data_IF_197334814609
#
_entry.id   IF_197334814609
#
_cell.length_a   1.000
_cell.length_b   1.000
_cell.length_c   1.000
_cell.angle_alpha   90.00
_cell.angle_beta   90.00
_cell.angle_gamma   90.00
#
_symmetry.space_group_name_H-M   'P 1'
#
loop_
_entity.id
_entity.type
_entity.pdbx_description
1 polymer ?
#
# COMPACT_ATOMS: atom_id res chain seq x y z
N UNK A 1 -13.98 -7.38 0.47
CA UNK A 1 -13.02 -7.92 1.96
C UNK A 1 -13.41 -6.86 2.29
N UNK A 2 -13.63 -5.84 2.60
CA UNK A 2 -14.03 -4.62 3.44
C UNK A 2 -12.87 -3.90 3.52
N UNK A 3 -12.54 -3.79 2.54
CA UNK A 3 -11.21 -2.44 2.39
C UNK A 3 -11.88 -1.51 2.72
N UNK A 4 -10.84 0.05 3.24
CA UNK A 4 -11.14 1.27 3.43
C UNK A 4 -11.14 1.92 1.55
N UNK A 5 -10.09 1.85 0.95
CA UNK A 5 -9.39 1.97 0.28
C UNK A 5 -9.05 1.24 -1.52
N UNK A 6 -10.03 1.37 -2.26
CA UNK A 6 -9.64 1.03 -3.55
C UNK A 6 -8.28 1.96 -4.74
N UNK A 7 -7.48 2.23 -4.86
CA UNK A 7 -6.99 2.24 -5.50
C UNK A 7 -6.89 1.97 -7.38
N UNK A 8 -7.66 3.27 -8.42
CA UNK A 8 -8.12 2.96 -9.21
C UNK A 8 -6.94 3.00 -10.14
N UNK A 9 -6.14 3.28 -10.41
CA UNK A 9 -5.01 3.57 -11.05
C UNK A 9 -4.46 5.15 -11.40
N UNK A 10 -3.91 5.19 -12.60
CA UNK A 10 -3.44 6.91 -12.87
C UNK A 10 -4.25 6.78 -14.17
N UNK A 11 -5.36 8.08 -14.09
CA UNK A 11 -6.18 8.49 -15.15
C UNK A 11 -5.15 9.13 -16.00
N UNK A 12 -4.09 9.78 -16.33
CA UNK A 12 -3.72 10.27 -17.09
C UNK A 12 -2.68 9.51 -17.94
N UNK A 13 -2.52 8.26 -17.27
CA UNK A 13 -1.34 7.44 -17.88
C UNK A 13 -1.58 6.50 -19.38
N UNK A 14 -2.78 6.10 -19.03
CA UNK A 14 -3.36 5.11 -19.95
C UNK A 14 -5.00 5.32 -20.52
N UNK A 15 -5.42 5.33 -21.48
CA UNK A 15 -7.46 4.91 -22.07
C UNK A 15 -7.69 4.29 -21.00
N UNK A 16 -7.87 3.11 -20.48
CA UNK A 16 -8.01 2.39 -19.61
C UNK A 16 -8.37 2.38 -18.46
N UNK A 17 -7.73 3.22 -17.88
CA UNK A 17 -7.63 3.97 -16.27
C UNK A 17 -9.00 5.14 -16.23
N UNK A 18 -8.35 5.88 -17.75
CA UNK A 18 -10.12 6.76 -17.70
C UNK A 18 -11.60 6.19 -17.83
N UNK A 19 -11.68 5.05 -18.79
CA UNK A 19 -12.87 4.18 -18.43
C UNK A 19 -12.81 3.50 -17.45
N UNK A 20 -12.20 3.17 -16.57
CA UNK A 20 -12.14 2.63 -15.21
C UNK A 20 -13.09 4.00 -14.45
N UNK A 21 -12.33 5.36 -14.26
CA UNK A 21 -13.09 6.37 -13.38
C UNK A 21 -14.61 6.83 -13.83
N UNK A 22 -14.83 6.64 -14.85
CA UNK A 22 -16.18 6.88 -15.82
C UNK A 22 -16.90 5.59 -15.24
N UNK A 23 -16.42 4.85 -15.60
CA UNK A 23 -17.15 3.47 -15.05
C UNK A 23 -17.83 3.42 -13.34
N UNK A 24 -16.55 3.39 -12.32
CA UNK A 24 -16.71 3.28 -11.22
C UNK A 24 -17.36 4.16 -10.49
N UNK A 25 -17.78 5.42 -11.01
CA UNK A 25 -18.37 6.59 -10.26
C UNK A 25 -19.83 6.07 -9.98
N UNK A 26 -20.41 5.39 -10.89
CA UNK A 26 -21.82 4.97 -11.29
C UNK A 26 -21.89 3.54 -10.39
N UNK A 27 -20.94 3.21 -9.27
CA UNK A 27 -20.92 2.15 -8.16
C UNK A 27 -20.55 3.21 -6.84
N UNK A 28 -21.59 2.15 -6.36
CA UNK A 28 -21.94 2.69 -5.00
C UNK A 28 -21.16 1.75 -4.09
N UNK A 29 -20.43 2.14 -3.32
CA UNK A 29 -19.85 1.44 -1.83
C UNK A 29 -20.21 1.25 -0.46
N UNK A 30 -20.09 0.83 0.09
CA UNK A 30 -20.80 0.71 1.61
C UNK A 30 -19.80 1.48 2.45
N UNK A 31 -18.85 0.66 2.11
CA UNK A 31 -17.61 1.14 3.05
C UNK A 31 -16.50 1.84 2.06
N UNK A 32 -15.56 1.90 1.19
CA UNK A 32 -14.82 2.02 0.55
C UNK A 32 -14.50 2.81 0.11
N UNK A 33 -13.51 3.73 -0.56
CA UNK A 33 -13.25 4.76 -0.90
C UNK A 33 -12.81 4.85 -2.26
N UNK A 34 -12.83 5.27 -3.62
CA UNK A 34 -12.01 5.29 -4.63
C UNK A 34 -10.94 6.23 -3.98
N UNK A 35 -9.84 6.18 -4.81
CA UNK A 35 -9.06 6.90 -4.83
C UNK A 35 -7.94 6.73 -6.20
N UNK A 36 -7.77 7.96 -6.76
CA UNK A 36 -7.46 8.35 -8.20
C UNK A 36 -5.35 8.39 -8.03
N UNK A 37 -4.47 7.83 -8.23
CA UNK A 37 -3.28 7.54 -8.38
C UNK A 37 -2.64 8.54 -9.25
N UNK A 38 -1.55 9.60 -8.46
CA UNK A 38 -0.49 10.20 -9.37
C UNK A 38 0.62 11.13 -9.03
N UNK A 39 1.11 11.60 -9.44
CA UNK A 39 2.37 12.50 -9.17
C UNK A 39 1.72 13.64 -8.78
N UNK A 40 2.48 14.52 -7.91
CA UNK A 40 2.79 15.73 -7.53
C UNK A 40 3.42 16.61 -9.13
N UNK A 41 3.27 17.69 -9.30
CA UNK A 41 2.67 18.45 -10.33
C UNK A 41 4.61 18.51 -10.54
N UNK A 42 4.81 18.20 -11.95
CA UNK A 42 5.78 18.65 -13.09
C UNK A 42 7.03 19.88 -12.02
N UNK A 43 8.21 19.80 -12.05
CA UNK A 43 8.78 20.98 -11.90
C UNK A 43 9.02 22.19 -12.48
N UNK A 44 8.78 23.37 -12.38
CA UNK A 44 8.15 24.68 -12.84
C UNK A 44 7.28 24.66 -13.42
N UNK A 45 6.37 23.85 -13.08
CA UNK A 45 4.72 24.32 -14.04
C UNK A 45 4.12 24.71 -12.93
N UNK A 46 2.91 25.80 -13.10
CA UNK A 46 1.60 25.79 -12.12
C UNK A 46 0.91 24.11 -11.82
N UNK A 47 0.32 24.02 -10.71
CA UNK A 47 -0.33 23.38 -10.24
C UNK A 47 -1.52 22.86 -11.01
N UNK A 48 -1.87 24.03 -11.48
CA UNK A 48 -3.35 23.88 -12.00
C UNK A 48 -3.38 23.96 -13.84
N UNK A 49 -1.86 23.92 -14.26
CA UNK A 49 -1.66 23.91 -16.04
C UNK A 49 -1.15 22.15 -15.88
N UNK A 50 -1.02 21.67 -15.43
CA UNK A 50 0.04 20.34 -15.06
C UNK A 50 -1.25 19.27 -15.58
N UNK A 51 -0.92 18.75 -16.63
CA UNK A 51 -1.77 17.83 -17.36
C UNK A 51 -2.35 16.64 -16.70
N UNK A 52 -1.20 16.08 -15.23
CA UNK A 52 -1.38 15.00 -14.67
C UNK A 52 -2.15 15.47 -13.24
N UNK A 53 -2.12 16.83 -12.98
CA UNK A 53 -3.37 17.11 -11.99
C UNK A 53 -4.88 17.63 -12.81
N UNK A 54 -4.87 17.80 -13.40
CA UNK A 54 -5.61 17.71 -14.46
C UNK A 54 -6.32 16.59 -14.08
N UNK A 55 -5.96 15.64 -14.68
CA UNK A 55 -6.47 14.09 -15.05
C UNK A 55 -6.87 13.34 -14.01
N UNK A 56 -6.01 13.98 -12.81
CA UNK A 56 -6.50 13.25 -11.28
C UNK A 56 -7.63 14.41 -10.97
N UNK A 57 -7.80 15.01 -10.84
CA UNK A 57 -9.32 15.97 -10.46
C UNK A 57 -10.30 15.73 -11.55
N UNK A 58 -9.95 15.29 -12.88
CA UNK A 58 -10.72 14.65 -13.89
C UNK A 58 -11.30 13.01 -13.58
N UNK A 59 -10.97 12.39 -12.53
CA UNK A 59 -10.96 11.99 -12.39
C UNK A 59 -12.63 11.19 -11.32
N UNK A 60 -12.55 12.45 -10.47
CA UNK A 60 -13.51 12.51 -9.47
C UNK A 60 -13.90 11.64 -8.75
N UNK A 61 -12.55 11.34 -7.92
CA UNK A 61 -12.62 10.69 -6.95
C UNK A 61 -12.85 11.36 -5.69
N UNK A 62 -13.25 11.15 -4.72
CA UNK A 62 -12.97 11.62 -3.64
C UNK A 62 -12.00 11.30 -2.82
N UNK A 63 -10.90 10.65 -2.84
CA UNK A 63 -9.62 10.49 -2.32
C UNK A 63 -8.56 10.83 -3.79
N UNK A 64 -7.08 11.25 -3.46
CA UNK A 64 -6.41 11.27 -4.60
C UNK A 64 -5.11 11.02 -3.71
N UNK A 65 -4.66 9.78 -4.02
CA UNK A 65 -2.83 9.40 -4.22
C UNK A 65 -2.11 9.75 -4.31
N UNK A 66 -1.20 11.19 -4.33
CA UNK A 66 -0.16 11.40 -4.29
C UNK A 66 1.20 11.24 -4.33
N UNK A 67 1.90 10.65 -5.57
CA UNK A 67 3.37 10.11 -5.07
C UNK A 67 4.29 11.19 -5.41
N UNK A 68 5.12 11.69 -4.56
CA UNK A 68 6.20 12.47 -3.92
C UNK A 68 7.89 11.84 -3.60
N UNK A 69 8.51 12.58 -4.69
CA UNK A 69 9.80 12.06 -3.97
C UNK A 69 10.47 12.46 -2.88
N UNK A 70 10.78 11.43 -1.99
CA UNK A 70 11.81 11.17 -0.60
C UNK A 70 13.34 11.07 -0.27
N UNK A 71 13.51 11.22 -1.19
CA UNK A 71 15.12 10.77 -1.50
C UNK A 71 16.20 11.80 -2.55
N UNK A 72 16.74 12.44 -2.15
CA UNK A 72 17.25 13.54 -2.88
C UNK A 72 18.45 13.07 -3.89
N UNK A 73 18.80 11.79 -4.18
CA UNK A 73 19.33 11.21 -5.66
C UNK A 73 18.20 11.16 -6.36
N UNK A 74 17.01 11.04 -6.05
CA UNK A 74 15.45 11.03 -7.08
C UNK A 74 15.58 12.67 -7.95
N UNK A 75 15.33 13.09 -6.53
CA UNK A 75 15.17 14.67 -6.91
C UNK A 75 16.00 15.09 -8.15
N UNK A 76 17.36 14.87 -7.50
CA UNK A 76 18.24 15.43 -8.59
C UNK A 76 18.22 14.55 -10.32
N UNK A 77 18.33 13.17 -10.20
CA UNK A 77 18.86 12.24 -11.18
C UNK A 77 17.09 11.82 -11.92
N UNK A 78 16.49 11.66 -11.29
CA UNK A 78 15.03 11.61 -11.93
C UNK A 78 13.84 12.56 -12.38
N UNK A 79 14.14 13.23 -11.15
CA UNK A 79 13.14 15.06 -11.35
C UNK A 79 13.99 16.16 -12.48
N UNK A 80 15.36 15.99 -12.19
CA UNK A 80 16.03 16.74 -12.79
C UNK A 80 15.87 18.50 -11.74
N UNK A 81 15.57 18.36 -10.89
CA UNK A 81 15.15 19.82 -10.05
C UNK A 81 16.23 20.14 -8.60
N UNK A 82 15.92 20.78 -7.73
CA UNK A 82 16.23 20.72 -6.93
C UNK A 82 15.56 20.46 -5.31
N UNK A 83 15.99 20.51 -4.19
CA UNK A 83 15.10 20.18 -2.88
C UNK A 83 14.15 20.94 -2.88
N UNK A 84 14.63 22.42 -3.27
CA UNK A 84 12.95 23.43 -3.14
C UNK A 84 11.76 23.27 -3.76
N UNK A 85 12.26 23.31 -5.03
CA UNK A 85 11.82 22.94 -6.24
C UNK A 85 10.81 21.64 -5.64
N UNK A 86 11.37 20.57 -5.47
CA UNK A 86 10.46 19.44 -4.80
C UNK A 86 9.47 20.19 -3.81
N UNK A 87 9.80 20.02 -2.66
CA UNK A 87 8.87 20.59 -1.52
C UNK A 87 7.76 21.42 -2.07
N UNK A 88 8.29 22.56 -3.01
CA UNK A 88 6.98 23.66 -3.66
C UNK A 88 6.19 22.53 -4.14
N UNK A 89 6.76 21.26 -4.97
CA UNK A 89 5.94 20.60 -5.57
C UNK A 89 4.87 19.69 -5.13
N UNK A 90 5.29 19.19 -3.52
CA UNK A 90 4.43 18.72 -2.91
C UNK A 90 3.50 19.43 -2.11
N UNK A 91 3.38 20.45 -1.98
CA UNK A 91 3.32 21.64 -1.03
C UNK A 91 2.24 22.15 -1.54
N UNK A 92 2.01 22.59 -3.16
CA UNK A 92 1.31 22.75 -4.28
C UNK A 92 -0.06 22.25 -4.20
N UNK A 93 0.56 20.66 -4.44
CA UNK A 93 -0.25 19.49 -5.29
C UNK A 93 -0.84 19.03 -3.84
N UNK A 94 -0.93 18.62 -2.85
CA UNK A 94 -1.65 18.30 -2.02
C UNK A 94 -2.55 20.00 -2.01
N UNK A 95 -1.63 21.05 -1.36
CA UNK A 95 -2.86 22.22 -1.02
C UNK A 95 -3.95 22.22 -2.17
N UNK A 96 -3.21 22.00 -3.94
CA UNK A 96 -4.50 22.24 -4.71
C UNK A 96 -5.41 21.14 -4.99
N UNK A 97 -5.00 19.78 -4.06
CA UNK A 97 -6.68 18.92 -3.86
C UNK A 97 -7.30 19.13 -2.65
N UNK A 98 -6.31 19.45 -1.55
CA UNK A 98 -7.74 20.03 -0.67
C UNK A 98 -8.27 21.13 -0.76
N UNK A 99 -8.00 22.13 -1.39
CA UNK A 99 -9.22 23.09 -2.06
C UNK A 99 -9.95 22.54 -2.39
N UNK A 100 -10.12 21.71 -3.33
CA UNK A 100 -10.84 21.39 -4.23
C UNK A 100 -11.93 20.33 -2.82
N UNK A 101 -11.63 20.17 -1.79
CA UNK A 101 -12.38 19.21 -0.69
C UNK A 101 -12.11 17.87 -1.03
N UNK A 102 -10.94 17.42 -1.00
CA UNK A 102 -10.00 15.82 -1.53
C UNK A 102 -9.92 15.17 -0.19
N UNK A 103 -9.71 13.96 -0.10
CA UNK A 103 -8.94 13.55 0.97
C UNK A 103 -7.43 13.01 -0.04
N UNK A 104 -6.15 13.60 0.56
CA UNK A 104 -5.58 13.52 0.41
C UNK A 104 -4.33 12.66 0.81
N UNK A 105 -4.06 11.47 0.15
CA UNK A 105 -3.31 10.39 0.38
C UNK A 105 -1.81 10.44 0.00
N UNK A 106 -0.72 11.05 0.82
CA UNK A 106 0.72 11.49 0.32
C UNK A 106 1.76 9.87 0.30
N UNK A 107 2.20 9.58 -0.73
CA UNK A 107 3.27 8.41 -0.72
C UNK A 107 4.39 9.10 -1.01
N UNK A 108 5.36 9.10 0.21
CA UNK A 108 6.46 9.66 0.24
C UNK A 108 7.17 8.28 -0.52
N UNK A 109 7.45 8.44 -1.91
CA UNK A 109 8.38 7.22 -2.82
C UNK A 109 9.78 7.55 -2.01
N UNK A 110 10.06 6.53 -2.19
CA UNK A 110 11.60 5.98 -1.80
C UNK A 110 12.02 6.32 -0.38
N UNK A 111 11.03 6.79 0.28
CA UNK A 111 11.59 7.06 1.97
C UNK A 111 12.37 6.43 2.97
N UNK A 112 12.64 5.02 2.72
CA UNK A 112 13.31 4.69 3.11
C UNK A 112 14.75 4.71 3.01
N UNK A 113 15.13 4.26 1.70
CA UNK A 113 16.43 5.42 0.88
C UNK A 113 17.04 6.40 1.60
N UNK A 114 15.46 7.16 0.78
CA UNK A 114 15.78 8.77 1.13
C UNK A 114 16.26 8.83 2.69
N UNK A 115 15.69 8.15 3.64
CA UNK A 115 15.78 8.75 4.81
C UNK A 115 17.54 7.71 5.30
N UNK A 116 17.94 6.76 5.23
CA UNK A 116 18.82 6.28 5.42
C UNK A 116 20.45 6.75 4.80
N UNK A 117 20.24 8.11 3.61
CA UNK A 117 20.82 8.36 3.18
C UNK A 117 20.88 10.10 3.78
N UNK A 118 19.53 11.32 3.95
CA UNK A 118 19.36 12.24 4.35
C UNK A 118 18.12 12.00 5.56
N UNK A 119 18.19 11.82 6.00
CA UNK A 119 17.05 11.69 7.56
C UNK A 119 16.33 13.11 7.50
N UNK A 120 16.81 13.74 7.31
CA UNK A 120 16.15 15.30 7.86
C UNK A 120 15.45 15.95 6.47
N UNK A 121 16.34 15.50 5.06
CA UNK A 121 15.43 16.42 3.80
C UNK A 121 14.34 14.90 3.79
N UNK A 122 14.11 13.47 4.37
CA UNK A 122 13.04 12.63 4.54
C UNK A 122 12.18 13.09 5.06
N UNK A 123 12.27 13.27 6.64
CA UNK A 123 11.19 13.85 7.46
C UNK A 123 10.89 15.48 6.45
N UNK A 124 11.40 15.96 6.05
CA UNK A 124 11.24 17.63 5.40
C UNK A 124 9.89 17.30 4.56
N UNK A 125 10.11 16.03 3.63
CA UNK A 125 8.96 15.92 2.41
C UNK A 125 7.57 15.57 3.16
N UNK A 126 7.45 14.91 4.00
CA UNK A 126 6.67 14.51 5.21
C UNK A 126 6.04 15.73 5.75
N UNK A 127 6.55 16.57 6.67
CA UNK A 127 6.36 17.70 7.14
C UNK A 127 5.32 18.78 6.08
N UNK A 128 6.21 18.77 5.01
CA UNK A 128 5.58 19.68 3.68
C UNK A 128 4.15 19.34 3.33
N UNK A 129 4.01 18.04 3.36
CA UNK A 129 2.72 17.35 2.76
C UNK A 129 1.68 17.83 3.87
N UNK A 130 2.06 17.34 5.44
CA UNK A 130 1.35 17.28 6.58
C UNK A 130 1.07 18.71 6.61
N UNK A 131 1.66 19.59 6.02
CA UNK A 131 1.53 21.26 6.61
C UNK A 131 0.81 21.92 5.35
N UNK A 132 0.61 21.17 3.95
CA UNK A 132 0.24 21.32 3.19
C UNK A 132 -1.30 20.49 3.48
N UNK A 133 -1.89 19.88 4.01
CA UNK A 133 -2.75 19.24 4.48
C UNK A 133 -3.84 17.94 4.16
N UNK A 134 -2.59 17.39 3.96
CA UNK A 134 -2.59 15.74 3.34
C UNK A 134 -3.03 15.33 4.30
N UNK A 135 -3.70 13.77 4.66
CA UNK A 135 -4.82 13.22 5.68
C UNK A 135 -3.97 12.20 5.56
N UNK A 136 -3.45 11.18 4.83
CA UNK A 136 -2.56 10.37 5.42
C UNK A 136 -0.89 10.38 5.14
N UNK A 137 -0.16 10.38 5.42
CA UNK A 137 1.68 10.13 5.18
C UNK A 137 2.06 8.85 4.90
N UNK A 138 2.23 7.89 3.82
CA UNK A 138 2.58 7.05 3.58
C UNK A 138 4.27 6.50 2.93
N UNK A 139 4.62 5.72 4.40
CA UNK A 139 5.97 5.63 3.95
C UNK A 139 6.33 4.62 3.17
N UNK A 140 7.20 4.59 1.74
CA UNK A 140 7.33 3.67 0.97
C UNK A 140 8.58 3.32 1.07
N UNK A 141 8.41 2.08 1.06
CA UNK A 141 10.12 0.82 0.71
C UNK A 141 9.63 0.67 -0.64
N UNK A 142 10.31 2.03 -1.89
CA UNK A 142 9.89 1.62 -3.16
C UNK A 142 10.51 0.54 -4.07
N UNK A 143 11.95 0.56 -3.12
CA UNK A 143 13.17 -0.50 -3.93
C UNK A 143 12.78 -1.87 -3.46
N UNK A 144 12.03 -2.10 -2.27
CA UNK A 144 11.44 -3.29 -1.69
C UNK A 144 12.62 -4.00 -0.99
N UNK A 145 13.68 -3.24 -0.85
CA UNK A 145 15.13 -3.59 -0.27
C UNK A 145 15.59 -3.55 1.82
N UNK A 146 14.60 -2.69 2.34
CA UNK A 146 14.86 -2.57 3.56
C UNK A 146 14.64 -3.68 4.52
N UNK A 147 15.31 -4.09 4.96
CA UNK A 147 15.01 -5.26 6.31
C UNK A 147 14.50 -4.81 7.33
N UNK A 148 13.20 -5.50 8.07
CA UNK A 148 12.56 -5.35 8.97
C UNK A 148 12.94 -4.64 9.96
N UNK A 149 13.97 -4.58 10.79
CA UNK A 149 14.71 -3.93 11.66
C UNK A 149 15.18 -2.68 11.88
N UNK A 150 15.47 -2.11 10.25
CA UNK A 150 15.67 -0.99 9.26
C UNK A 150 14.15 -0.37 9.49
N UNK A 151 13.14 -1.21 8.58
CA UNK A 151 11.73 -0.46 8.98
C UNK A 151 11.35 -0.13 10.69
N UNK A 152 11.46 -0.98 11.51
CA UNK A 152 11.14 -0.59 12.68
C UNK A 152 12.26 0.15 13.25
N UNK A 153 13.49 0.57 12.68
CA UNK A 153 13.98 1.66 13.73
C UNK A 153 13.70 2.95 12.33
N UNK A 154 13.62 2.95 11.48
CA UNK A 154 13.23 4.50 11.04
C UNK A 154 11.35 4.83 11.48
N UNK A 155 10.82 3.75 11.49
CA UNK A 155 9.44 4.31 11.82
C UNK A 155 9.62 4.89 13.23
N UNK A 156 10.45 4.29 14.12
CA UNK A 156 10.64 4.90 15.73
C UNK A 156 10.72 6.43 15.55
N UNK A 157 11.95 6.37 14.37
CA UNK A 157 12.22 8.47 14.00
C UNK A 157 11.26 8.81 13.77
N UNK A 158 10.51 8.40 12.70
CA UNK A 158 9.48 9.23 12.37
C UNK A 158 8.40 9.42 13.38
N UNK A 159 7.91 9.14 13.83
CA UNK A 159 7.24 8.72 14.91
C UNK A 159 7.48 10.05 16.02
N UNK A 160 8.51 9.87 16.41
CA UNK A 160 9.13 11.01 17.50
C UNK A 160 8.95 12.69 17.05
N UNK A 161 8.75 12.79 15.24
CA UNK A 161 9.13 14.17 14.88
C UNK A 161 7.49 14.24 13.95
N UNK A 162 6.68 13.20 13.97
CA UNK A 162 5.57 13.69 13.29
C UNK A 162 4.50 12.37 13.95
N UNK A 163 3.59 13.41 14.49
CA UNK A 163 2.75 13.15 15.15
C UNK A 163 1.32 13.46 14.19
N UNK A 164 0.80 12.16 13.37
CA UNK A 164 0.49 12.02 12.05
C UNK A 164 -0.04 10.81 11.82
N UNK A 165 -1.45 10.64 10.97
CA UNK A 165 -1.78 9.04 10.62
C UNK A 165 -0.87 9.23 9.28
N UNK A 166 -0.22 7.88 9.38
CA UNK A 166 1.31 7.41 8.83
C UNK A 166 0.73 6.14 8.35
N UNK A 167 0.84 5.96 7.08
CA UNK A 167 1.38 4.61 5.98
C UNK A 167 1.91 3.95 5.66
N UNK A 168 2.27 2.73 5.39
CA UNK A 168 3.17 1.83 5.06
C UNK A 168 2.97 0.86 3.39
N UNK A 169 3.71 1.03 2.62
CA UNK A 169 3.87 0.73 1.32
C UNK A 169 4.78 -0.37 0.68
N UNK A 170 5.17 -1.32 1.20
CA UNK A 170 6.64 -2.05 1.00
C UNK A 170 6.36 -3.07 -0.29
N UNK A 171 7.36 -2.80 -0.85
CA UNK A 171 7.55 -3.89 -2.23
C UNK A 171 8.05 -4.65 -1.46
N UNK A 172 8.44 -6.28 -2.44
CA UNK A 172 8.83 -7.59 -2.12
C UNK A 172 10.06 -7.31 -3.02
N UNK A 173 10.99 -7.00 -2.71
CA UNK A 173 12.71 -7.06 -3.70
C UNK A 173 13.37 -8.41 -2.95
N UNK A 174 13.03 -7.45 -1.73
CA UNK A 174 14.32 -8.57 -0.73
C UNK A 174 13.50 -9.62 -0.46
N UNK A 175 12.22 -9.84 -0.57
CA UNK A 175 11.37 -10.76 -0.14
C UNK A 175 10.57 -10.45 1.67
N UNK A 176 10.60 -8.85 1.71
CA UNK A 176 10.25 -8.78 3.24
C UNK A 176 8.97 -7.40 3.09
N UNK A 177 8.69 -7.38 2.29
CA UNK A 177 7.45 -6.43 1.79
C UNK A 177 6.40 -6.92 3.07
N UNK A 178 5.45 -8.40 3.04
CA UNK A 178 4.80 -8.93 4.09
C UNK A 178 5.27 -8.05 5.23
N UNK A 179 6.77 -8.84 6.03
CA UNK A 179 7.61 -8.27 7.03
C UNK A 179 7.38 -7.36 7.69
N UNK A 180 7.44 -6.74 6.65
CA UNK A 180 8.13 -4.71 6.73
C UNK A 180 6.48 -4.30 7.15
N UNK A 181 5.30 -4.37 6.34
CA UNK A 181 3.98 -4.35 6.87
C UNK A 181 3.56 -4.48 7.92
N UNK A 182 3.64 -5.87 8.47
CA UNK A 182 3.38 -6.43 9.92
C UNK A 182 3.63 -5.50 10.86
N UNK A 183 5.08 -5.35 10.68
CA UNK A 183 6.04 -4.49 11.36
C UNK A 183 5.68 -3.02 11.92
N UNK A 184 5.45 -2.46 10.45
CA UNK A 184 5.03 -1.17 10.64
C UNK A 184 3.59 -1.41 11.27
N UNK A 185 2.44 -1.84 11.10
CA UNK A 185 1.13 -1.72 11.70
C UNK A 185 1.47 -2.81 13.44
N UNK A 186 2.49 -3.05 13.62
CA UNK A 186 2.48 -3.64 14.78
C UNK A 186 2.85 -1.85 15.88
N UNK A 187 3.81 -1.43 15.22
CA UNK A 187 3.97 -0.15 15.41
C UNK A 187 3.14 0.90 15.62
N UNK A 188 2.11 0.62 15.28
CA UNK A 188 0.60 1.54 15.01
C UNK A 188 0.27 2.55 13.83
N UNK A 189 1.25 1.95 12.68
CA UNK A 189 1.19 2.32 11.37
C UNK A 189 -0.37 2.06 11.16
N UNK A 190 -1.24 2.80 10.82
CA UNK A 190 -2.68 2.89 10.65
C UNK A 190 -3.10 2.36 9.03
N UNK A 191 -2.72 2.91 7.99
CA UNK A 191 -2.88 3.02 6.74
C UNK A 191 -1.59 1.67 5.99
N UNK A 192 -2.12 0.45 5.25
CA UNK A 192 -1.47 -0.70 4.88
C UNK A 192 -1.66 -0.47 3.58
N UNK A 193 -1.06 -0.34 2.42
CA UNK A 193 -0.97 -0.42 1.07
C UNK A 193 -0.54 -2.06 0.47
N UNK A 194 -0.99 -2.29 -0.61
CA UNK A 194 -0.61 -3.85 -0.92
C UNK A 194 -1.64 -4.37 -1.54
N UNK A 195 -1.30 -5.40 -2.20
CA UNK A 195 -2.49 -6.12 -3.45
C UNK A 195 -2.69 -7.17 -2.81
N UNK A 196 -4.05 -7.99 -3.56
CA UNK A 196 -4.41 -9.08 -3.80
C UNK A 196 -2.84 -10.52 -4.25
N UNK A 197 -2.96 -11.30 -3.75
CA UNK A 197 -1.31 -11.91 -4.31
C UNK A 197 -0.07 -11.46 -4.35
N UNK A 198 -0.02 -10.19 -4.13
CA UNK A 198 1.56 -9.64 -3.82
C UNK A 198 1.81 -9.35 -5.25
N UNK A 199 0.71 -8.99 -6.18
CA UNK A 199 0.38 -8.82 -7.71
C UNK A 199 1.16 -7.00 -7.33
N UNK A 200 2.16 -6.63 -8.63
CA UNK A 200 3.23 -5.45 -8.60
C UNK A 200 3.74 -5.30 -9.54
N UNK A 201 4.77 -4.13 -9.83
CA UNK A 201 5.81 -4.35 -10.05
C UNK A 201 7.18 -5.16 -9.80
N UNK A 202 8.09 -5.65 -11.05
CA UNK A 202 9.03 -6.68 -10.05
C UNK A 202 8.83 -7.77 -9.59
N UNK A 203 9.21 -8.05 -8.02
CA UNK A 203 8.62 -9.06 -7.50
C UNK A 203 7.59 -8.71 -6.74
N UNK A 204 6.63 -7.51 -6.78
CA UNK A 204 5.50 -7.36 -6.24
C UNK A 204 5.17 -6.31 -5.11
N UNK A 205 4.12 -6.36 -4.68
CA UNK A 205 4.01 -5.12 -3.70
C UNK A 205 3.55 -6.57 -2.25
N UNK A 206 3.40 -5.92 -0.87
CA UNK A 206 3.00 -6.55 -0.09
C UNK A 206 1.82 -7.31 0.08
N UNK A 207 1.87 -8.74 -0.03
CA UNK A 207 0.93 -9.88 -0.40
C UNK A 207 0.15 -9.45 0.82
N UNK A 208 -1.56 -9.17 0.29
CA UNK A 208 -3.10 -8.59 1.39
C UNK A 208 -3.25 -10.14 1.40
N UNK A 209 -2.78 -11.23 1.04
CA UNK A 209 -3.59 -12.53 1.28
C UNK A 209 -2.53 -12.78 2.71
N UNK A 210 -1.56 -12.54 2.86
CA UNK A 210 -0.76 -12.61 4.02
C UNK A 210 -0.40 -12.01 5.10
N UNK A 211 -0.78 -10.57 4.91
CA UNK A 211 -0.50 -9.41 5.59
C UNK A 211 -2.10 -9.74 6.75
N UNK A 212 -3.12 -9.83 5.67
CA UNK A 212 -4.77 -9.32 6.38
C UNK A 212 -4.53 -10.59 7.56
N UNK A 213 -4.65 -11.97 7.15
CA UNK A 213 -4.91 -12.65 8.25
C UNK A 213 -3.16 -12.93 9.76
N UNK A 214 -2.24 -12.27 9.15
CA UNK A 214 -1.09 -11.80 10.43
C UNK A 214 -1.76 -11.04 11.27
N UNK A 215 -2.58 -9.94 10.93
CA UNK A 215 -2.68 -8.67 11.57
C UNK A 215 -3.84 -9.07 12.21
N UNK A 216 -4.76 -9.97 11.24
CA UNK A 216 -5.91 -10.22 12.56
C UNK A 216 -5.84 -11.46 13.41
N UNK A 217 -5.88 -12.56 12.77
CA UNK A 217 -5.63 -13.94 13.39
C UNK A 217 -4.34 -13.84 14.37
N UNK A 218 -2.93 -13.13 14.46
CA UNK A 218 -1.82 -13.10 14.92
C UNK A 218 -1.86 -11.89 15.71
N UNK A 219 -1.90 -10.95 15.50
CA UNK A 219 -1.53 -9.50 16.14
C UNK A 219 -3.14 -9.16 16.77
N UNK A 220 -4.46 -9.81 16.49
CA UNK A 220 -5.94 -9.10 17.44
C UNK A 220 -5.88 -8.10 16.42
N UNK A 221 -5.11 -7.31 14.97
CA UNK A 221 -5.77 -6.16 14.78
C UNK A 221 -6.70 -6.42 14.04
N UNK A 222 -8.29 -5.66 14.23
CA UNK A 222 -9.45 -6.02 13.53
C UNK A 222 -9.39 -5.15 12.02
N UNK A 223 -8.33 -5.64 11.02
CA UNK A 223 -8.22 -4.60 9.72
C UNK A 223 -9.12 -5.07 8.93
N UNK A 224 -10.09 -6.43 9.03
CA UNK A 224 -11.17 -6.63 8.17
C UNK A 224 -12.32 -7.18 8.90
N UNK A 225 -13.89 -7.21 8.49
CA UNK A 225 -14.67 -8.12 9.38
C UNK A 225 -14.35 -9.52 9.14
N UNK A 226 -14.52 -10.29 10.56
CA UNK A 226 -14.43 -11.37 10.83
C UNK A 226 -15.40 -12.20 9.12
N UNK A 227 -16.39 -12.00 8.96
CA UNK A 227 -17.22 -12.71 8.07
C UNK A 227 -16.52 -12.52 6.95
N UNK A 228 -15.93 -11.89 6.85
CA UNK A 228 -15.04 -10.83 5.47
C UNK A 228 -13.72 -11.82 4.94
N UNK A 229 -13.02 -12.11 6.26
CA UNK A 229 -11.86 -12.93 5.94
C UNK A 229 -12.45 -14.34 5.50
N UNK A 230 -12.76 -15.13 5.21
CA UNK A 230 -13.41 -16.17 4.83
C UNK A 230 -13.60 -15.95 3.63
N UNK A 231 -14.05 -15.00 2.55
CA UNK A 231 -13.37 -15.27 1.55
C UNK A 231 -12.45 -14.88 1.04
N UNK A 232 -11.07 -14.59 1.83
CA UNK A 232 -9.67 -14.62 0.87
C UNK A 232 -9.27 -15.35 0.28
N UNK A 233 -9.53 -16.58 0.46
CA UNK A 233 -8.98 -17.79 -0.75
C UNK A 233 -9.66 -17.63 -1.64
N UNK A 234 -11.04 -17.20 -2.06
CA UNK A 234 -11.77 -16.96 -3.38
C UNK A 234 -11.41 -15.53 -4.11
N UNK A 235 -11.09 -15.02 -3.09
CA UNK A 235 -10.55 -13.12 -4.11
C UNK A 235 -9.19 -13.53 -4.15
N UNK A 236 -8.72 -13.85 -3.80
CA UNK A 236 -7.14 -14.55 -4.22
C UNK A 236 -6.78 -14.89 -6.00
N UNK A 237 -8.26 -16.51 -5.59
CA UNK A 237 -8.31 -17.06 -6.87
C UNK A 237 -9.00 -16.10 -8.17
N UNK A 238 -9.75 -15.96 -7.60
CA UNK A 238 -11.00 -14.49 -8.69
C UNK A 238 -9.79 -13.63 -9.16
N UNK A 239 -8.85 -13.00 -8.29
CA UNK A 239 -7.93 -11.90 -8.85
C UNK A 239 -6.82 -12.64 -9.77
N UNK A 240 -6.38 -14.01 -9.30
CA UNK A 240 -5.69 -14.38 -10.65
C UNK A 240 -6.59 -14.74 -11.90
N UNK A 241 -7.44 -14.89 -11.79
CA UNK A 241 -8.47 -15.07 -13.19
C UNK A 241 -8.46 -13.94 -13.86
N UNK A 242 -8.86 -12.95 -13.34
CA UNK A 242 -9.18 -11.97 -13.97
C UNK A 242 -7.85 -11.39 -14.57
N UNK A 243 -6.57 -11.62 -13.63
CA UNK A 243 -5.48 -11.11 -14.44
C UNK A 243 -4.81 -11.93 -15.44
N UNK A 244 -5.31 -13.51 -15.86
CA UNK A 244 -5.11 -14.57 -16.13
C UNK A 244 -3.80 -15.35 -16.53
N UNK A 245 -3.37 -15.54 -14.50
CA UNK A 245 -2.68 -15.62 -13.59
C UNK A 245 -2.31 -16.77 -13.30
N UNK A 246 -1.89 -18.27 -12.76
CA UNK A 246 -2.09 -19.37 -12.64
C UNK A 246 -1.61 -19.00 -10.91
N UNK A 247 -2.81 -19.11 -10.02
CA UNK A 247 -2.60 -19.11 -8.55
C UNK A 247 -1.49 -19.90 -8.21
N UNK A 248 -0.80 -19.52 -6.88
CA UNK A 248 0.46 -20.22 -6.38
C UNK A 248 -0.56 -21.48 -5.30
N UNK A 249 -0.52 -22.18 -5.86
CA UNK A 249 -1.07 -23.61 -4.78
C UNK A 249 -0.19 -23.31 -3.20
N UNK A 250 0.97 -23.41 -2.99
CA UNK A 250 1.92 -23.09 -2.07
C UNK A 250 2.08 -21.75 -1.13
N UNK A 251 0.84 -20.45 -1.91
CA UNK A 251 0.75 -19.04 -1.21
C UNK A 251 0.45 -19.46 0.12
N UNK A 252 0.84 -18.88 0.54
CA UNK A 252 0.88 -18.73 2.58
C UNK A 252 -1.15 -18.87 2.87
N UNK A 253 -2.03 -19.27 3.50
CA UNK A 253 -3.27 -18.74 3.85
C UNK A 253 -4.32 -19.54 2.53
N UNK A 254 -3.57 -18.92 1.52
CA UNK A 254 -5.02 -19.01 0.19
C UNK A 254 -4.78 -20.40 -0.94
N UNK A 255 -3.25 -21.15 -0.42
CA UNK A 255 -2.75 -21.91 -1.64
C UNK A 255 -3.24 -23.14 -1.35
N UNK A 256 -4.09 -24.11 -2.33
CA UNK A 256 -4.80 -25.80 -2.56
C UNK A 256 -3.68 -26.07 -1.62
N UNK A 257 -2.47 -26.34 -1.07
CA UNK A 257 -1.44 -27.39 -0.51
C UNK A 257 -1.13 -26.77 0.59
N UNK A 258 -1.62 -25.49 1.18
CA UNK A 258 -0.74 -25.13 2.56
C UNK A 258 -2.06 -25.66 3.90
N UNK A 259 -2.89 -26.71 3.57
CA UNK A 259 -3.48 -27.07 4.55
C UNK A 259 -3.69 -28.33 4.61
N UNK A 260 -2.48 -29.47 2.92
CA UNK A 260 -2.92 -30.78 2.47
C UNK A 260 -1.56 -31.23 3.35
N UNK A 261 -1.95 -32.33 4.32
CA UNK A 261 -0.54 -33.18 4.74
C UNK A 261 -0.59 -34.76 4.07
N UNK A 262 0.98 -34.91 3.74
CA UNK A 262 0.40 -36.17 2.45
C UNK A 262 1.29 -37.17 3.75
N UNK A 263 2.42 -36.61 4.79
CA UNK A 263 3.52 -37.66 5.12
C UNK A 263 2.39 -38.63 6.52
N UNK A 264 2.82 -39.78 6.27
CA UNK A 264 1.93 -40.56 7.12
C UNK A 264 2.31 -40.11 9.26
N UNK A 265 3.21 -39.44 9.69
CA UNK A 265 3.83 -39.66 10.76
C UNK A 265 2.19 -38.26 10.41
N UNK A 266 2.56 -37.16 9.90
CA UNK A 266 1.27 -35.67 9.78
C UNK A 266 -0.24 -36.32 10.08
N UNK A 267 -0.53 -37.10 9.17
CA UNK A 267 -1.73 -37.67 9.16
C UNK A 267 -2.21 -38.23 10.27
N UNK A 268 -1.45 -38.94 10.81
CA UNK A 268 -1.89 -39.56 12.30
C UNK A 268 -1.95 -39.06 13.48
N UNK A 269 -1.11 -37.52 13.47
CA UNK A 269 -1.14 -36.59 14.43
C UNK A 269 -2.69 -35.83 14.23
N UNK A 270 -3.13 -35.52 13.12
CA UNK A 270 -3.55 -34.64 13.06
C UNK A 270 -5.26 -34.94 12.75
N UNK A 271 -5.30 -36.32 12.55
CA UNK A 271 -6.41 -37.50 13.08
C UNK A 271 -6.87 -37.53 14.05
N UNK A 272 -5.94 -37.48 15.59
CA UNK A 272 -6.14 -37.02 16.61
C UNK A 272 -6.62 -35.35 17.13
N UNK A 273 -5.86 -34.48 16.69
CA UNK A 273 -5.61 -32.96 16.58
C UNK A 273 -5.23 -32.35 15.26
N UNK A 274 -5.80 -31.59 15.21
CA UNK A 274 -5.26 -30.63 13.41
C UNK A 274 -4.35 -29.62 14.01
N UNK A 275 -4.67 -29.12 15.46
CA UNK A 275 -3.98 -28.17 15.96
C UNK A 275 -2.37 -28.66 15.80
N UNK A 276 -2.39 -30.00 15.69
CA UNK A 276 -0.84 -30.59 15.60
C UNK A 276 0.06 -30.19 14.78
N UNK A 277 -0.72 -29.86 13.33
CA UNK A 277 0.72 -29.27 11.62
C UNK A 277 -0.49 -28.06 11.47
N UNK A 278 -1.44 -27.61 11.77
CA UNK A 278 -2.25 -26.86 11.26
C UNK A 278 -2.52 -25.02 12.27
N UNK A 279 -1.58 -24.26 12.20
CA UNK A 279 -1.11 -23.28 13.25
C UNK A 279 -2.61 -21.79 13.16
N UNK A 280 -3.62 -22.26 12.01
CA UNK A 280 -5.19 -21.79 12.18
C UNK A 280 -5.74 -22.33 11.84
N UNK A 281 -7.55 -22.34 12.04
CA UNK A 281 -8.62 -23.45 11.65
C UNK A 281 -8.37 -22.65 10.05
N UNK A 282 -8.50 -23.53 9.00
CA UNK A 282 -8.41 -22.90 7.43
C UNK A 282 -9.87 -22.48 6.90
N UNK A 283 -10.53 -22.75 7.77
CA UNK A 283 -11.80 -22.29 7.18
C UNK A 283 -12.38 -20.45 7.90
N UNK A 284 -11.10 -20.38 8.41
CA UNK A 284 -11.09 -18.77 8.87
C UNK A 284 -11.05 -17.89 7.73
N UNK A 285 -9.89 -18.53 6.93
CA UNK A 285 -9.45 -17.82 5.54
C UNK A 285 -10.50 -18.19 4.62
N UNK A 286 -10.77 -19.19 4.37
CA UNK A 286 -11.98 -20.13 3.12
C UNK A 286 -11.26 -20.92 2.16
N UNK A 287 -10.31 -21.57 3.15
CA UNK A 287 -9.31 -22.92 2.54
C UNK A 287 -10.10 -23.72 3.49
#
# INVERSE_FOLDING_TARGET
LGFDYIEGGWPGSNPKDMEFFKKIRKVSFRTSKIAAFGSTRKPGKKVDADPNVRALLGAETDVVTLVGKSWVFHVEKALKTDKEENLRMIEDSVNFFKKKGKEVIFDAEHFFDGHKDNPQYALKTLEVARDAGADCLVLCDTNGGSMPHEIEKIIKEVQKEIDFLLGMHAHNDAGMGVANSIIAARLGIAHIQGTINGYGERCGNADLCLVIPNLKLKLGIDCIPGEKLKLLTHISHLVSELANLIPNDHQPYVGKSVFTHKGGMHVSAISRDKKTYEHIDPTLVGN
#
